data_IF_016375407730
#
_entry.id   IF_016375407730
#
_cell.length_a   1.000
_cell.length_b   1.000
_cell.length_c   1.000
_cell.angle_alpha   90.00
_cell.angle_beta   90.00
_cell.angle_gamma   90.00
#
_symmetry.space_group_name_H-M   'P 1'
#
loop_
_entity.id
_entity.type
_entity.pdbx_description
1 polymer ?
#
# COMPACT_ATOMS: atom_id res chain seq x y z
N UNK A 1 12.36 -5.23 24.93
CA UNK A 1 12.43 -4.98 23.54
C UNK A 1 11.31 -5.37 22.96
N UNK A 2 10.84 -4.74 21.44
CA UNK A 2 9.29 -4.87 20.96
C UNK A 2 9.12 -4.43 19.31
N UNK A 3 8.36 -5.14 19.39
CA UNK A 3 8.50 -4.84 17.46
C UNK A 3 7.07 -4.39 16.87
N UNK A 4 6.85 -3.91 15.57
CA UNK A 4 5.73 -3.04 15.03
C UNK A 4 5.99 -2.60 14.42
N UNK A 5 4.76 -2.90 12.74
CA UNK A 5 5.20 -2.96 11.81
C UNK A 5 3.56 -2.53 11.24
N UNK A 6 3.43 -2.11 9.73
CA UNK A 6 2.25 -1.70 8.47
C UNK A 6 2.88 -2.71 7.31
N UNK A 7 2.40 -3.28 6.49
CA UNK A 7 2.37 -4.03 5.23
C UNK A 7 1.29 -3.94 4.49
N UNK A 8 1.13 -4.46 3.39
CA UNK A 8 0.50 -4.68 1.87
C UNK A 8 -0.18 -6.00 3.19
N UNK A 9 -1.53 -6.14 2.56
CA UNK A 9 -2.40 -7.57 2.86
C UNK A 9 -2.78 -7.02 4.03
N UNK A 10 -3.36 -5.94 4.49
CA UNK A 10 -3.65 -5.97 6.30
C UNK A 10 -3.29 -5.69 6.82
N UNK A 11 -1.89 -5.82 6.81
CA UNK A 11 -0.84 -6.41 8.33
C UNK A 11 -0.71 -5.70 9.19
N UNK A 12 -1.10 -5.38 10.33
CA UNK A 12 -1.18 -4.43 11.33
C UNK A 12 -0.06 -4.96 12.57
N UNK A 13 0.25 -6.34 12.43
CA UNK A 13 1.05 -6.05 13.77
C UNK A 13 2.09 -7.52 13.06
N UNK A 14 3.31 -8.00 13.67
CA UNK A 14 4.07 -9.06 13.25
C UNK A 14 3.64 -10.24 13.30
N UNK A 15 2.56 -10.35 14.49
CA UNK A 15 1.51 -11.45 14.46
C UNK A 15 0.74 -11.75 12.83
N UNK A 16 0.12 -10.61 12.46
CA UNK A 16 -0.65 -11.14 10.78
C UNK A 16 0.40 -11.01 10.01
N UNK A 17 1.87 -10.65 9.95
CA UNK A 17 3.13 -10.92 8.89
C UNK A 17 3.12 -12.45 9.19
N UNK A 18 3.47 -13.07 10.38
CA UNK A 18 3.91 -14.50 10.37
C UNK A 18 2.66 -15.35 9.94
N UNK A 19 0.97 -15.12 10.61
CA UNK A 19 0.24 -15.39 9.60
C UNK A 19 0.30 -15.31 8.13
N UNK A 20 0.33 -14.15 7.08
CA UNK A 20 0.14 -13.95 5.71
C UNK A 20 1.77 -15.14 5.56
N UNK A 21 2.92 -15.00 6.12
CA UNK A 21 3.51 -16.24 5.16
C UNK A 21 3.35 -17.45 5.43
N UNK A 22 2.86 -17.56 7.09
CA UNK A 22 2.20 -19.34 7.02
C UNK A 22 1.06 -19.77 5.96
N UNK A 23 0.62 -18.97 5.74
CA UNK A 23 -0.90 -18.92 4.48
C UNK A 23 -0.23 -18.40 3.37
N UNK A 24 0.93 -18.46 2.89
CA UNK A 24 1.94 -17.76 1.73
C UNK A 24 1.05 -16.88 0.75
N UNK A 25 0.10 -16.76 1.57
CA UNK A 25 -0.84 -15.30 0.71
C UNK A 25 -0.19 -14.02 0.19
N UNK A 26 -0.07 -14.00 -1.49
CA UNK A 26 -0.01 -12.95 -2.04
C UNK A 26 -0.95 -11.40 -1.21
N UNK A 27 -0.14 -10.73 -1.27
CA UNK A 27 -0.37 -9.08 -0.98
C UNK A 27 -0.31 -8.44 -1.87
N UNK A 28 -0.02 -8.36 -3.33
CA UNK A 28 -0.33 -7.53 -4.25
C UNK A 28 -1.78 -7.40 -4.65
N UNK A 29 -1.92 -6.30 -5.06
CA UNK A 29 -3.67 -5.76 -5.14
C UNK A 29 -3.09 -4.58 -6.18
N UNK A 30 -4.11 -4.45 -6.89
CA UNK A 30 -4.37 -2.97 -8.06
C UNK A 30 -4.11 -1.80 -7.22
N UNK A 31 -3.86 -0.80 -8.23
CA UNK A 31 -3.37 0.44 -7.47
C UNK A 31 -4.30 0.98 -6.56
N UNK A 32 -4.01 1.78 -6.04
CA UNK A 32 -5.27 1.96 -4.84
C UNK A 32 -5.88 3.45 -5.23
N UNK A 33 -7.34 3.36 -5.62
CA UNK A 33 -8.40 4.24 -5.66
C UNK A 33 -8.27 5.53 -5.58
N UNK A 34 -7.68 5.89 -3.75
CA UNK A 34 -7.66 6.69 -2.56
C UNK A 34 -6.93 7.64 -2.62
N UNK A 35 -5.88 7.71 -3.49
CA UNK A 35 -4.36 8.32 -3.41
C UNK A 35 -4.84 9.45 -4.22
N UNK A 36 -5.79 10.12 -5.08
CA UNK A 36 -6.21 10.94 -5.97
C UNK A 36 -4.76 10.58 -7.49
N UNK A 37 -4.37 9.79 -7.50
CA UNK A 37 -3.38 9.19 -8.98
C UNK A 37 -4.34 9.44 -10.20
N UNK A 38 -3.87 10.06 -10.91
CA UNK A 38 -4.42 9.54 -12.40
C UNK A 38 -3.73 7.76 -12.68
N UNK A 39 -4.70 6.75 -12.41
CA UNK A 39 -3.69 5.75 -12.74
C UNK A 39 -3.91 5.28 -14.14
N UNK A 40 -5.16 5.51 -14.85
CA UNK A 40 -5.24 4.93 -16.24
C UNK A 40 -5.14 5.91 -17.15
N UNK A 41 -4.72 7.25 -16.71
CA UNK A 41 -4.32 7.76 -17.64
C UNK A 41 -2.63 8.27 -17.55
N UNK A 42 -1.82 7.49 -16.68
CA UNK A 42 -0.69 7.36 -16.49
C UNK A 42 -0.47 5.39 -16.77
N UNK A 43 -1.18 4.78 -17.14
CA UNK A 43 -0.58 3.51 -17.85
C UNK A 43 -0.34 3.68 -19.51
N UNK A 44 1.14 2.67 -19.64
CA UNK A 44 1.52 2.84 -21.24
C UNK A 44 1.94 1.28 -21.29
N UNK A 45 1.48 0.82 -22.08
CA UNK A 45 1.64 -0.63 -22.42
C UNK A 45 3.40 -1.06 -23.30
N UNK A 46 4.11 0.27 -23.63
CA UNK A 46 5.44 0.80 -24.29
C UNK A 46 6.25 0.79 -23.15
N UNK A 47 7.31 0.22 -22.29
CA UNK A 47 7.85 0.22 -21.10
C UNK A 47 8.99 1.73 -21.70
N UNK A 48 9.40 1.48 -22.80
CA UNK A 48 9.91 3.13 -23.47
C UNK A 48 9.19 4.20 -23.10
N UNK A 49 8.33 4.24 -22.98
CA UNK A 49 7.18 5.59 -22.65
C UNK A 49 7.69 6.40 -21.57
N UNK A 50 8.03 7.06 -21.83
CA UNK A 50 8.66 8.28 -20.77
C UNK A 50 7.74 9.00 -19.48
N UNK A 51 7.32 8.81 -18.70
CA UNK A 51 6.75 9.74 -17.36
C UNK A 51 5.48 8.24 -17.55
N UNK A 52 5.35 7.21 -17.85
CA UNK A 52 3.66 6.20 -17.98
C UNK A 52 4.62 4.73 -17.21
N UNK A 53 3.85 4.26 -16.49
CA UNK A 53 3.84 3.14 -16.60
C UNK A 53 3.22 1.85 -16.73
N UNK A 54 4.19 0.67 -17.04
CA UNK A 54 3.38 -0.40 -17.75
C UNK A 54 2.80 -1.49 -16.61
N UNK A 55 2.70 -1.82 -15.56
CA UNK A 55 2.59 -2.47 -14.34
C UNK A 55 1.43 -1.75 -13.94
N UNK A 56 0.10 -2.95 -13.60
CA UNK A 56 -1.05 -2.90 -12.87
C UNK A 56 -1.27 -3.04 -11.25
N UNK A 57 -0.31 -3.67 -11.00
CA UNK A 57 -0.28 -3.89 -9.79
C UNK A 57 1.10 -3.90 -8.90
N UNK A 58 0.92 -3.89 -7.46
CA UNK A 58 2.01 -3.71 -6.28
C UNK A 58 1.65 -3.69 -5.00
N UNK A 59 2.61 -3.97 -4.16
CA UNK A 59 2.24 -4.08 -2.40
C UNK A 59 1.97 -2.11 -1.87
N UNK A 60 0.39 -2.41 -1.73
CA UNK A 60 0.33 -1.10 -0.74
C UNK A 60 -0.31 -1.14 0.62
N UNK A 61 -0.09 -0.31 1.44
CA UNK A 61 -0.64 -0.29 3.05
C UNK A 61 -2.00 0.31 2.55
N UNK A 62 -2.91 -0.22 3.04
CA UNK A 62 -4.23 -0.06 3.38
C UNK A 62 -4.16 1.27 4.12
N UNK A 63 -5.58 1.77 4.18
CA UNK A 63 -5.70 3.15 4.60
C UNK A 63 -4.31 4.04 5.17
N UNK A 64 -3.44 4.16 4.33
CA UNK A 64 -2.75 4.91 4.66
C UNK A 64 -2.76 6.78 5.27
N UNK A 65 -3.93 7.01 4.56
CA UNK A 65 -4.27 8.33 4.85
C UNK A 65 -4.59 8.63 6.30
N UNK A 66 -5.24 7.31 6.97
CA UNK A 66 -5.56 7.40 7.96
C UNK A 66 -4.32 8.09 9.30
N UNK A 67 -4.83 8.99 10.03
CA UNK A 67 -3.81 9.69 10.93
C UNK A 67 -4.82 9.43 12.45
N UNK A 68 -4.44 9.97 13.72
CA UNK A 68 -4.81 10.50 14.71
C UNK A 68 -4.34 11.33 14.88
N UNK A 69 -4.42 12.81 14.51
CA UNK A 69 -3.29 14.16 14.75
C UNK A 69 -3.91 14.24 15.79
N UNK A 70 -4.90 14.30 16.86
CA UNK A 70 -5.67 14.81 17.97
C UNK A 70 -4.93 13.64 19.14
N UNK A 71 -4.48 12.57 19.13
CA UNK A 71 -3.78 12.11 19.41
C UNK A 71 -1.63 12.29 19.45
N UNK A 72 -1.98 13.08 18.63
CA UNK A 72 -0.50 13.82 18.59
C UNK A 72 -0.66 15.11 18.38
N UNK A 73 -1.51 15.75 19.04
CA UNK A 73 -1.46 17.35 19.44
C UNK A 73 -1.27 18.32 17.96
N UNK A 74 -1.79 17.77 16.73
CA UNK A 74 -1.71 18.12 15.58
C UNK A 74 -2.64 18.28 15.18
N UNK A 75 -2.73 19.34 14.65
CA UNK A 75 -4.10 20.69 14.56
C UNK A 75 -4.46 19.41 12.70
N UNK A 76 -5.60 19.45 12.73
CA UNK A 76 -6.20 18.89 11.51
C UNK A 76 -6.47 19.41 9.97
#
# INVERSE_FOLDING_TARGET
VAMSCRYPGGVRTPEDLWELLLKERDAVSPFPTDRGWDVEGGFDADPDAPGTFYVREGGFLHDATGFDPGFFGISP
#
